data_IF_386867219755
#
_entry.id   IF_386867219755
#
_cell.length_a   1.000
_cell.length_b   1.000
_cell.length_c   1.000
_cell.angle_alpha   90.00
_cell.angle_beta   90.00
_cell.angle_gamma   90.00
#
_symmetry.space_group_name_H-M   'P 1'
#
loop_
_entity.id
_entity.type
_entity.pdbx_description
1 polymer ?
#
# COMPACT_ATOMS: atom_id res chain seq x y z
N UNK A 1 4.18 5.91 11.74
CA UNK A 1 3.40 6.92 11.01
C UNK A 1 3.32 6.91 9.24
N UNK A 2 2.14 6.46 8.65
CA UNK A 2 2.20 6.51 7.03
C UNK A 2 2.42 8.02 6.53
N UNK A 3 3.44 8.24 5.57
CA UNK A 3 2.96 9.28 4.52
C UNK A 3 2.98 9.41 3.22
N UNK A 4 1.81 10.05 2.85
CA UNK A 4 0.79 9.88 1.90
C UNK A 4 1.47 10.91 0.72
N UNK A 5 1.48 9.98 -0.34
CA UNK A 5 2.08 11.07 -1.74
C UNK A 5 1.16 11.35 -3.06
N UNK A 6 0.46 11.99 -3.27
CA UNK A 6 -0.93 12.67 -4.34
C UNK A 6 0.41 12.82 -5.58
N UNK A 7 0.05 12.04 -6.23
CA UNK A 7 0.83 11.87 -7.42
C UNK A 7 -0.19 12.76 -8.71
N UNK A 8 -0.47 13.68 -9.36
CA UNK A 8 -1.20 13.95 -10.14
C UNK A 8 -1.12 15.14 -11.26
N UNK A 9 -2.38 14.87 -12.54
CA UNK A 9 -1.98 15.31 -13.17
C UNK A 9 -2.81 17.16 -13.12
N UNK A 10 -2.66 17.59 -12.13
CA UNK A 10 -3.07 19.15 -12.38
C UNK A 10 -2.21 20.20 -13.07
N UNK A 11 -2.88 21.40 -13.95
CA UNK A 11 -1.95 22.44 -14.53
C UNK A 11 -1.33 22.80 -14.13
N UNK A 12 -0.98 23.26 -12.78
CA UNK A 12 0.17 24.17 -11.85
C UNK A 12 1.27 22.73 -11.78
N UNK A 13 2.28 22.86 -12.04
CA UNK A 13 3.44 22.03 -12.21
C UNK A 13 4.18 22.01 -10.91
N UNK A 14 3.95 21.38 -10.37
CA UNK A 14 5.42 20.67 -8.90
C UNK A 14 6.22 19.91 -9.02
N UNK A 15 7.36 20.36 -9.40
CA UNK A 15 8.23 20.04 -9.56
C UNK A 15 9.12 18.92 -7.80
N UNK A 16 8.32 19.06 -7.03
CA UNK A 16 9.07 18.49 -5.57
C UNK A 16 7.62 18.30 -5.03
N UNK A 17 7.40 17.51 -4.10
CA UNK A 17 6.36 17.12 -3.15
C UNK A 17 5.89 18.47 -2.48
N UNK A 18 5.26 19.28 -2.38
CA UNK A 18 4.68 20.14 -1.35
C UNK A 18 3.62 19.30 -0.23
N UNK A 19 4.23 19.82 0.87
CA UNK A 19 2.76 19.30 1.82
C UNK A 19 1.39 20.39 1.80
N UNK A 20 0.88 19.48 2.02
CA UNK A 20 -1.14 20.18 1.92
C UNK A 20 -2.00 19.64 2.88
N UNK A 21 -2.37 20.52 3.63
CA UNK A 21 -2.46 20.29 4.86
C UNK A 21 -4.51 20.02 4.74
N UNK A 22 -4.78 20.60 4.03
CA UNK A 22 -6.48 21.17 3.78
C UNK A 22 -7.44 21.82 2.37
N UNK A 23 -7.93 21.37 2.06
CA UNK A 23 -8.67 22.20 0.93
C UNK A 23 -7.92 23.37 0.56
N UNK A 24 -8.21 24.26 1.40
CA UNK A 24 -7.97 25.81 1.23
C UNK A 24 -6.33 26.14 0.90
N UNK A 25 -5.34 25.33 1.54
CA UNK A 25 -4.19 24.84 1.85
C UNK A 25 -3.93 24.84 0.07
N UNK A 26 -4.37 23.79 -0.25
CA UNK A 26 -4.54 23.22 -1.85
C UNK A 26 -4.76 24.63 -2.63
N UNK A 27 -6.03 25.01 -2.49
CA UNK A 27 -6.13 25.93 -3.17
C UNK A 27 -5.33 27.28 -2.96
N UNK A 28 -4.70 27.73 -2.16
CA UNK A 28 -3.25 28.80 -2.12
C UNK A 28 -2.57 28.21 -3.07
N UNK A 29 -1.84 27.31 -2.73
CA UNK A 29 -0.50 26.53 -3.15
C UNK A 29 -0.93 26.46 -4.90
N UNK A 30 -1.93 25.46 -4.98
CA UNK A 30 -2.24 25.35 -6.38
C UNK A 30 -3.26 25.97 -7.36
N UNK A 31 -4.31 25.98 -6.57
CA UNK A 31 -6.02 26.72 -7.47
C UNK A 31 -7.00 26.10 -7.16
N UNK A 32 -7.79 27.11 -7.63
CA UNK A 32 -9.11 26.86 -7.50
C UNK A 32 -9.70 25.54 -8.23
N UNK A 33 -10.30 24.87 -7.82
CA UNK A 33 -10.99 23.28 -8.36
C UNK A 33 -9.59 22.57 -8.86
N UNK A 34 -8.52 22.73 -8.08
CA UNK A 34 -7.37 21.44 -8.17
C UNK A 34 -7.54 20.19 -7.80
N UNK A 35 -6.87 19.07 -8.87
CA UNK A 35 -7.54 17.44 -8.52
C UNK A 35 -6.72 17.05 -7.17
N UNK A 36 -5.93 17.83 -6.53
CA UNK A 36 -4.82 18.00 -5.06
C UNK A 36 -6.06 18.54 -3.77
N UNK A 37 -6.68 19.77 -4.17
CA UNK A 37 -8.21 19.94 -3.47
C UNK A 37 -9.28 19.46 -3.15
N UNK A 38 -9.59 18.37 -4.67
CA UNK A 38 -10.69 17.62 -4.10
C UNK A 38 -10.09 16.20 -3.34
N UNK A 39 -8.62 15.35 -3.68
CA UNK A 39 -8.07 14.10 -3.22
C UNK A 39 -7.89 14.91 -1.25
N UNK A 40 -7.34 16.30 -1.17
CA UNK A 40 -6.89 16.07 0.56
C UNK A 40 -8.42 16.55 1.37
N UNK A 41 -9.39 17.09 0.64
CA UNK A 41 -10.74 16.96 1.37
C UNK A 41 -11.72 15.44 1.30
N UNK A 42 -11.13 14.79 0.45
CA UNK A 42 -11.55 13.51 0.42
C UNK A 42 -10.93 12.62 1.51
N UNK A 43 -9.60 12.58 1.32
CA UNK A 43 -8.91 12.01 2.62
C UNK A 43 -8.74 12.56 4.03
N UNK A 44 -8.83 14.10 4.37
CA UNK A 44 -9.49 14.64 5.67
C UNK A 44 -10.62 14.07 6.05
N UNK A 45 -11.76 13.91 5.43
CA UNK A 45 -12.80 13.54 5.88
C UNK A 45 -13.06 12.29 6.26
N UNK A 46 -12.07 10.99 5.51
CA UNK A 46 -11.54 9.52 5.66
C UNK A 46 -10.86 9.89 7.01
N UNK A 47 -9.12 10.72 6.92
CA UNK A 47 -8.96 10.44 8.31
C UNK A 47 -8.23 11.83 8.81
N UNK A 48 -8.41 12.67 9.63
CA UNK A 48 -8.49 14.03 10.10
C UNK A 48 -6.81 13.75 10.14
N UNK A 49 -5.80 13.39 10.54
CA UNK A 49 -4.88 13.07 10.66
C UNK A 49 -3.37 12.50 9.82
N UNK A 50 -3.90 12.61 8.98
CA UNK A 50 -3.41 12.25 7.26
C UNK A 50 -2.21 12.83 7.11
N UNK A 51 -1.35 12.31 6.53
CA UNK A 51 -0.07 13.51 6.27
C UNK A 51 0.57 13.31 5.04
N UNK A 52 0.70 14.33 4.29
CA UNK A 52 -0.10 13.94 2.54
C UNK A 52 1.28 15.18 2.43
N UNK A 53 1.75 14.85 1.29
CA UNK A 53 2.41 15.58 0.60
C UNK A 53 1.78 15.39 -1.37
N UNK A 54 1.61 16.08 -2.37
CA UNK A 54 1.19 16.30 -3.77
C UNK A 54 2.54 16.94 -4.18
N UNK A 55 2.95 16.07 -5.53
CA UNK A 55 3.36 16.16 -6.84
C UNK A 55 2.96 16.09 -7.95
N UNK A 56 3.44 17.06 -9.07
CA UNK A 56 2.25 16.74 -10.22
C UNK A 56 3.61 15.75 -11.04
N UNK A 57 2.84 14.50 -11.55
CA UNK A 57 3.23 13.75 -12.68
C UNK A 57 4.08 14.46 -13.48
N UNK A 58 5.35 14.20 -13.80
CA UNK A 58 6.48 14.74 -14.72
C UNK A 58 5.49 14.78 -16.44
N UNK A 59 5.63 15.82 -17.06
CA UNK A 59 5.39 15.06 -18.66
C UNK A 59 6.43 15.39 -19.51
N UNK A 60 6.98 13.82 -20.61
CA UNK A 60 7.49 14.53 -21.10
C UNK A 60 6.95 14.99 -22.60
N UNK A 61 7.47 16.45 -23.04
CA UNK A 61 6.36 17.28 -24.10
C UNK A 61 8.25 17.34 -25.28
N UNK A 62 8.47 16.16 -25.72
CA UNK A 62 9.28 16.03 -26.78
C UNK A 62 8.65 15.94 -28.15
N UNK A 63 7.41 15.89 -27.80
CA UNK A 63 5.98 16.35 -28.97
C UNK A 63 5.09 17.31 -28.42
N UNK A 64 4.94 18.60 -28.39
CA UNK A 64 4.13 19.54 -27.38
C UNK A 64 2.90 19.51 -28.23
N UNK A 65 2.34 18.50 -29.00
CA UNK A 65 0.92 18.21 -29.35
C UNK A 65 0.08 16.58 -28.81
N UNK A 66 0.87 16.28 -28.12
CA UNK A 66 1.12 15.06 -27.42
C UNK A 66 2.15 14.53 -26.15
N UNK A 67 2.05 15.65 -25.48
CA UNK A 67 2.96 15.48 -24.09
C UNK A 67 2.26 13.41 -23.25
N UNK A 68 3.28 12.96 -23.15
CA UNK A 68 3.16 11.83 -22.11
C UNK A 68 3.39 11.46 -21.07
N UNK A 69 3.42 11.27 -20.00
CA UNK A 69 3.53 10.80 -18.56
C UNK A 69 5.33 10.49 -18.64
N UNK A 70 5.86 11.09 -17.75
CA UNK A 70 6.94 10.76 -17.47
C UNK A 70 7.63 10.33 -16.01
N UNK A 71 7.17 8.66 -15.95
CA UNK A 71 6.98 8.55 -14.67
C UNK A 71 8.45 8.45 -13.82
N UNK A 72 9.33 8.11 -14.73
CA UNK A 72 11.16 7.60 -14.51
C UNK A 72 11.17 8.94 -13.88
N UNK A 73 10.78 10.20 -14.37
CA UNK A 73 11.75 11.76 -14.23
C UNK A 73 10.82 11.86 -12.47
N UNK A 74 9.80 11.40 -12.05
CA UNK A 74 8.94 11.72 -11.11
C UNK A 74 9.13 10.56 -10.33
N UNK A 75 9.46 9.61 -10.45
CA UNK A 75 10.14 8.25 -9.27
C UNK A 75 11.56 8.54 -9.29
N UNK A 76 12.25 9.34 -9.80
CA UNK A 76 13.51 9.71 -9.38
C UNK A 76 13.38 10.70 -8.55
N UNK A 77 12.85 11.86 -8.61
CA UNK A 77 12.35 12.42 -7.39
C UNK A 77 11.90 12.05 -6.05
N UNK A 78 10.57 11.24 -6.46
CA UNK A 78 10.28 10.70 -5.06
C UNK A 78 11.21 9.66 -4.35
N UNK A 79 11.56 8.62 -5.37
CA UNK A 79 12.56 7.68 -4.38
C UNK A 79 13.30 7.87 -3.25
N UNK A 80 14.22 9.21 -3.31
CA UNK A 80 14.87 9.39 -2.13
C UNK A 80 14.02 10.00 -0.33
N UNK A 81 12.65 9.84 -0.65
CA UNK A 81 12.11 10.39 0.11
C UNK A 81 11.17 10.00 1.34
N UNK A 82 11.19 8.59 0.87
CA UNK A 82 10.38 7.54 1.32
C UNK A 82 8.86 7.69 2.02
N UNK A 83 7.96 7.91 1.19
CA UNK A 83 6.53 7.95 1.03
C UNK A 83 6.44 6.41 1.02
N UNK A 84 5.41 6.20 2.30
CA UNK A 84 4.82 4.72 2.27
C UNK A 84 3.96 4.77 1.45
N UNK A 85 2.71 5.51 1.17
CA UNK A 85 1.22 5.33 0.34
C UNK A 85 1.58 6.47 -0.83
N UNK A 86 1.74 6.00 -1.92
CA UNK A 86 1.59 6.69 -3.23
C UNK A 86 0.41 6.75 -3.57
N UNK A 87 -0.31 7.74 -4.97
CA UNK A 87 -1.81 7.79 -4.88
C UNK A 87 -1.40 8.20 -6.49
N UNK A 88 -2.45 7.55 -7.46
CA UNK A 88 -2.42 8.39 -8.83
C UNK A 88 -3.77 8.98 -8.62
N UNK A 89 -3.91 9.93 -9.35
CA UNK A 89 -5.29 11.10 -9.65
C UNK A 89 -6.15 9.88 -10.31
N UNK A 90 -5.70 9.07 -11.16
CA UNK A 90 -6.25 8.13 -12.55
C UNK A 90 -5.13 7.39 -13.01
N UNK A 91 -6.04 5.80 -13.17
CA UNK A 91 -5.44 4.73 -13.48
C UNK A 91 -3.98 5.60 -15.02
N UNK A 92 -2.90 4.76 -14.46
CA UNK A 92 -2.02 4.72 -15.33
C UNK A 92 -2.37 3.98 -16.73
N UNK A 93 -1.52 4.51 -17.64
CA UNK A 93 -1.64 3.48 -19.16
C UNK A 93 -1.11 2.31 -18.45
N UNK A 94 -1.56 1.55 -19.73
CA UNK A 94 -1.51 -0.22 -19.87
C UNK A 94 -0.54 -0.29 -20.20
N UNK A 95 0.72 -0.91 -19.56
CA UNK A 95 2.25 -1.63 -20.23
C UNK A 95 2.96 -0.39 -20.00
N UNK A 96 4.11 0.28 -20.49
CA UNK A 96 5.05 0.76 -19.77
C UNK A 96 4.87 2.05 -18.53
N UNK A 97 3.68 2.77 -18.90
CA UNK A 97 3.74 3.48 -17.66
C UNK A 97 3.12 2.69 -16.29
N UNK A 98 2.68 1.36 -16.55
CA UNK A 98 1.95 0.75 -15.07
C UNK A 98 3.54 -0.23 -14.85
N UNK A 99 4.45 -0.22 -15.51
CA UNK A 99 5.45 -1.19 -15.45
C UNK A 99 6.56 -0.33 -14.57
N UNK A 100 7.24 0.99 -14.88
CA UNK A 100 7.55 1.98 -14.44
C UNK A 100 7.25 2.21 -12.93
N UNK A 101 5.61 1.76 -12.70
CA UNK A 101 5.37 1.96 -11.29
C UNK A 101 5.51 1.09 -10.33
N UNK A 102 5.11 -0.07 -10.84
CA UNK A 102 5.87 -1.77 -10.32
C UNK A 102 7.33 -1.50 -9.98
N UNK A 103 8.23 -0.91 -10.96
CA UNK A 103 9.77 -1.24 -10.85
C UNK A 103 9.84 -0.33 -9.64
N UNK A 104 9.45 1.29 -9.60
CA UNK A 104 9.58 2.22 -8.61
C UNK A 104 9.41 1.29 -8.09
N UNK A 105 8.37 0.92 -6.81
CA UNK A 105 8.01 0.04 -5.36
C UNK A 105 8.80 -1.23 -5.61
N UNK A 106 9.32 -1.93 -6.74
CA UNK A 106 10.22 -2.92 -6.37
C UNK A 106 11.39 -2.59 -5.66
N UNK A 107 12.16 -1.21 -6.29
CA UNK A 107 13.43 -0.33 -6.02
C UNK A 107 13.24 0.25 -4.65
N UNK A 108 12.19 0.75 -4.59
CA UNK A 108 12.60 1.71 -3.01
C UNK A 108 12.07 0.52 -1.80
N UNK A 109 10.88 -0.39 -1.90
CA UNK A 109 11.24 -1.20 -1.12
C UNK A 109 12.43 -2.53 -0.95
N UNK A 110 13.30 -2.67 -1.01
CA UNK A 110 14.27 -3.72 -1.50
C UNK A 110 14.99 -3.32 -0.08
N UNK A 111 16.00 -4.63 -0.07
CA UNK A 111 16.80 -4.43 1.25
C UNK A 111 18.17 -3.44 0.92
N UNK A 112 18.24 -3.07 0.34
CA UNK A 112 19.20 -1.37 0.63
C UNK A 112 18.59 -0.35 0.28
N UNK A 113 17.57 -0.06 -0.35
CA UNK A 113 16.86 1.05 -0.19
C UNK A 113 15.81 1.43 0.86
N UNK A 114 15.09 -0.01 1.60
CA UNK A 114 14.73 0.17 2.69
C UNK A 114 13.75 1.40 3.06
N UNK A 115 12.77 1.60 2.12
CA UNK A 115 11.72 2.88 1.83
C UNK A 115 10.46 1.95 1.23
N UNK A 116 10.03 1.00 1.91
CA UNK A 116 8.90 0.36 1.31
C UNK A 116 7.83 1.27 1.39
N UNK A 117 7.06 1.14 0.00
CA UNK A 117 5.78 1.71 -0.46
C UNK A 117 5.08 0.76 -0.87
N UNK A 118 3.75 1.12 -0.80
CA UNK A 118 2.60 0.36 -1.65
C UNK A 118 1.74 1.75 -2.88
N UNK A 119 1.38 1.50 -3.81
CA UNK A 119 0.20 2.43 -4.81
C UNK A 119 -0.66 2.21 -4.77
N UNK A 120 -2.14 3.45 -4.32
CA UNK A 120 -2.94 3.16 -4.67
C UNK A 120 -3.85 3.72 -6.26
N UNK A 121 -4.11 2.75 -7.05
CA UNK A 121 -4.52 3.16 -8.08
C UNK A 121 -6.27 3.04 -8.25
N UNK A 122 -6.65 4.29 -8.30
CA UNK A 122 -8.23 4.41 -8.30
C UNK A 122 -8.81 3.97 -9.87
N UNK A 123 -9.93 3.11 -9.78
CA UNK A 123 -11.21 3.31 -10.75
C UNK A 123 -12.51 3.46 -9.98
N UNK A 124 -13.21 3.64 -11.34
CA UNK A 124 -14.70 4.33 -11.64
C UNK A 124 -15.37 2.99 -11.94
N UNK A 125 -14.72 1.89 -12.55
CA UNK A 125 -15.06 0.77 -13.56
C UNK A 125 -14.61 -0.67 -13.24
N UNK A 126 -15.32 -1.40 -13.06
CA UNK A 126 -14.63 -2.82 -12.64
C UNK A 126 -14.15 -3.92 -13.76
N UNK A 127 -14.74 -3.37 -15.02
CA UNK A 127 -13.75 -4.41 -15.82
C UNK A 127 -12.42 -3.58 -16.08
N UNK A 128 -12.05 -2.30 -16.08
CA UNK A 128 -10.84 -1.60 -16.29
C UNK A 128 -9.84 -2.39 -15.01
N UNK A 129 -10.92 -2.28 -14.32
CA UNK A 129 -9.76 -2.33 -12.87
C UNK A 129 -8.99 -3.73 -12.88
N UNK A 130 -9.81 -4.74 -13.57
CA UNK A 130 -9.74 -6.06 -13.79
C UNK A 130 -8.51 -6.18 -14.71
N UNK A 131 -9.00 -5.64 -15.85
CA UNK A 131 -7.58 -5.42 -16.98
C UNK A 131 -6.78 -4.90 -16.81
N UNK A 132 -6.31 -3.80 -15.36
CA UNK A 132 -5.01 -3.65 -14.92
C UNK A 132 -4.31 -4.69 -14.22
N UNK A 133 -5.41 -5.24 -13.30
CA UNK A 133 -4.53 -6.49 -12.77
C UNK A 133 -4.35 -7.41 -13.03
N UNK A 134 -5.17 -7.70 -14.35
CA UNK A 134 -4.29 -8.91 -15.09
C UNK A 134 -2.99 -8.59 -15.94
N UNK A 135 -2.52 -7.45 -15.85
CA UNK A 135 -1.32 -7.62 -16.60
C UNK A 135 -0.25 -8.39 -15.81
N UNK A 136 0.99 -8.69 -16.34
CA UNK A 136 1.70 -9.63 -15.99
C UNK A 136 2.65 -9.36 -14.43
N UNK A 137 2.91 -7.95 -14.64
CA UNK A 137 3.85 -7.51 -13.90
C UNK A 137 3.03 -6.71 -12.60
N UNK A 138 1.74 -6.72 -12.58
CA UNK A 138 1.02 -6.20 -11.52
C UNK A 138 0.21 -7.15 -10.90
N UNK A 139 -0.49 -8.49 -11.41
CA UNK A 139 -1.18 -9.82 -11.03
C UNK A 139 0.65 -10.29 -10.06
N UNK A 140 1.91 -10.11 -10.34
CA UNK A 140 2.85 -10.35 -9.19
C UNK A 140 2.98 -9.57 -7.87
N UNK A 141 2.76 -8.09 -8.12
CA UNK A 141 3.12 -7.26 -7.20
C UNK A 141 2.30 -6.89 -5.91
N UNK A 142 2.79 -6.96 -4.78
CA UNK A 142 1.70 -7.19 -3.89
C UNK A 142 1.92 -5.55 -3.34
N UNK A 143 2.25 -4.60 -4.18
CA UNK A 143 2.35 -3.29 -3.60
C UNK A 143 1.73 -2.45 -4.46
N UNK A 144 0.78 -3.38 -5.51
CA UNK A 144 -0.36 -2.35 -5.89
C UNK A 144 -2.08 -2.64 -5.45
N UNK A 145 -2.69 -1.36 -5.28
CA UNK A 145 -3.80 -1.93 -4.77
C UNK A 145 -4.67 -0.73 -6.11
N UNK A 146 -5.31 -1.62 -6.73
CA UNK A 146 -6.36 -1.30 -7.78
C UNK A 146 -7.48 -1.26 -6.82
N UNK A 147 -7.72 -0.40 -6.14
CA UNK A 147 -9.16 0.69 -5.52
C UNK A 147 -10.09 0.56 -6.78
N UNK A 148 -11.34 0.31 -6.38
CA UNK A 148 -12.56 0.31 -7.51
C UNK A 148 -13.93 0.66 -6.94
N UNK A 149 -14.39 1.63 -7.14
CA UNK A 149 -15.86 2.15 -6.84
C UNK A 149 -16.55 1.70 -7.78
N UNK A 150 -17.42 1.37 -8.46
CA UNK A 150 -17.95 0.95 -9.31
C UNK A 150 -19.48 1.89 -9.84
N UNK A 151 -19.48 2.72 -10.94
CA UNK A 151 -19.99 3.53 -11.10
C UNK A 151 -19.81 5.17 -10.66
N UNK A 152 -18.86 5.28 -9.99
CA UNK A 152 -18.18 6.36 -9.06
C UNK A 152 -17.43 7.17 -10.32
N UNK A 153 -17.84 7.33 -11.55
CA UNK A 153 -17.41 8.37 -12.83
C UNK A 153 -16.92 9.13 -11.96
N UNK A 154 -15.75 10.42 -12.47
CA UNK A 154 -15.09 11.14 -12.22
C UNK A 154 -14.59 11.66 -10.31
N UNK A 155 -14.94 10.64 -9.95
CA UNK A 155 -14.38 10.35 -8.40
C UNK A 155 -13.22 9.84 -8.16
N UNK A 156 -12.44 9.40 -9.31
CA UNK A 156 -11.33 8.60 -8.88
C UNK A 156 -10.26 9.18 -8.22
N UNK A 157 -9.59 9.73 -8.08
CA UNK A 157 -8.97 10.96 -7.38
C UNK A 157 -9.14 10.81 -5.98
N UNK A 158 -10.55 10.73 -5.71
CA UNK A 158 -11.15 11.00 -4.24
C UNK A 158 -11.26 9.63 -3.81
N UNK A 159 -11.65 8.61 -4.57
CA UNK A 159 -11.21 7.19 -4.24
C UNK A 159 -10.24 7.06 -3.77
N UNK A 160 -8.90 7.24 -4.55
CA UNK A 160 -7.66 7.05 -4.20
C UNK A 160 -7.20 7.64 -3.03
N UNK A 161 -7.38 8.91 -2.43
CA UNK A 161 -7.12 9.61 -1.95
C UNK A 161 -7.78 9.03 -0.31
N UNK A 162 -9.14 8.97 -0.77
CA UNK A 162 -9.92 7.91 0.54
C UNK A 162 -9.45 6.79 0.76
N UNK A 163 -9.21 6.06 0.09
CA UNK A 163 -8.51 5.06 0.30
C UNK A 163 -7.17 4.76 1.03
N UNK A 164 -5.92 5.38 0.26
CA UNK A 164 -5.30 5.84 1.18
C UNK A 164 -5.01 6.64 2.17
N UNK A 165 -5.90 7.30 2.88
CA UNK A 165 -6.21 8.02 4.42
C UNK A 165 -6.95 6.92 5.16
N UNK A 166 -7.97 5.82 4.48
CA UNK A 166 -7.72 5.09 5.41
C UNK A 166 -6.67 3.95 5.78
N UNK A 167 -6.01 3.62 4.78
CA UNK A 167 -5.27 2.53 5.24
C UNK A 167 -4.10 3.53 5.99
N UNK A 168 -3.50 4.57 6.00
CA UNK A 168 -2.97 5.86 7.29
C UNK A 168 -3.27 5.43 8.30
N UNK A 169 -4.23 5.50 8.30
CA UNK A 169 -4.99 5.47 9.77
C UNK A 169 -5.08 4.35 10.71
N UNK A 170 -4.38 3.49 10.15
CA UNK A 170 -4.13 2.08 11.16
C UNK A 170 -2.77 2.26 11.98
N UNK A 171 -3.05 2.11 13.43
CA UNK A 171 -2.16 2.19 14.26
C UNK A 171 -1.56 0.71 14.58
N UNK A 172 -2.66 -0.28 14.35
CA UNK A 172 -2.39 -1.77 14.01
C UNK A 172 -2.18 -2.15 13.04
N UNK A 173 -1.17 -2.81 12.06
CA UNK A 173 -0.88 -2.85 10.66
C UNK A 173 -2.06 -4.36 10.37
N UNK A 174 -2.14 -4.98 11.65
CA UNK A 174 -2.75 -6.11 11.77
C UNK A 174 -4.75 -6.31 11.66
N UNK A 175 -5.04 -4.92 11.50
CA UNK A 175 -6.21 -4.81 11.57
C UNK A 175 -7.06 -4.91 10.34
N UNK A 176 -7.79 -5.75 9.83
CA UNK A 176 -8.25 -5.80 8.40
C UNK A 176 -9.15 -4.27 8.74
N UNK A 177 -8.95 -3.65 7.42
CA UNK A 177 -9.96 -2.65 6.21
C UNK A 177 -11.41 -3.13 6.13
N UNK A 178 -12.38 -4.39 6.37
CA UNK A 178 -13.02 -4.77 6.00
C UNK A 178 -14.15 -3.52 6.67
N UNK A 179 -15.06 -2.83 5.92
CA UNK A 179 -16.11 -2.46 6.58
C UNK A 179 -15.80 -0.63 6.69
N UNK A 180 -14.58 -0.06 6.83
CA UNK A 180 -14.19 1.21 6.98
C UNK A 180 -14.20 1.81 5.81
N UNK A 181 -14.93 2.96 6.55
CA UNK A 181 -15.93 4.14 5.54
C UNK A 181 -14.74 5.14 4.73
N UNK A 182 -15.13 5.24 3.42
CA UNK A 182 -14.72 6.17 3.04
C UNK A 182 -15.42 7.36 2.88
N UNK A 183 -15.40 8.27 3.89
CA UNK A 183 -16.16 9.37 3.99
C UNK A 183 -16.07 10.67 3.61
N UNK A 184 -15.07 10.87 2.09
CA UNK A 184 -14.79 11.56 1.20
C UNK A 184 -15.37 11.08 -0.45
N UNK A 185 -15.99 10.01 -0.25
CA UNK A 185 -16.28 9.90 -1.91
C UNK A 185 -18.28 9.71 -1.61
N UNK A 186 -18.37 10.19 -2.36
CA UNK A 186 -20.01 9.98 -2.67
C UNK A 186 -20.37 8.85 -2.99
N UNK A 187 -21.68 8.14 -2.66
CA UNK A 187 -22.35 6.94 -2.74
C UNK A 187 -22.62 7.22 -3.70
N UNK A 188 -22.18 5.95 -4.97
CA UNK A 188 -23.44 5.56 -6.39
C UNK A 188 -24.91 5.33 -5.81
N UNK A 189 -25.82 5.77 -7.07
CA UNK A 189 -27.00 5.28 -7.50
C UNK A 189 -26.68 3.69 -8.00
N UNK A 190 -28.35 3.03 -7.09
CA UNK A 190 -28.31 1.46 -6.91
C UNK A 190 -28.24 0.52 -8.34
N UNK A 191 -28.06 1.10 -9.48
CA UNK A 191 -28.38 0.82 -10.38
C UNK A 191 -26.55 0.32 -10.87
N UNK A 192 -25.94 1.09 -9.95
CA UNK A 192 -24.55 0.35 -9.81
C UNK A 192 -23.81 -0.64 -8.71
N UNK A 193 -24.67 -0.85 -7.72
CA UNK A 193 -24.12 -1.63 -6.90
C UNK A 193 -24.03 -3.37 -7.09
N UNK A 194 -23.03 -3.34 -7.27
CA UNK A 194 -22.66 -4.77 -7.17
C UNK A 194 -23.20 -6.12 -6.62
N UNK A 195 -23.59 -6.81 -6.85
CA UNK A 195 -23.63 -8.46 -6.81
C UNK A 195 -22.75 -8.78 -5.76
N UNK A 196 -22.92 -9.80 -4.75
CA UNK A 196 -22.08 -10.47 -4.00
C UNK A 196 -21.03 -11.27 -4.61
N UNK A 197 -21.82 -11.78 -5.72
CA UNK A 197 -20.98 -12.98 -6.93
C UNK A 197 -19.98 -11.70 -7.58
N UNK A 198 -20.54 -10.96 -8.22
CA UNK A 198 -19.55 -9.97 -8.93
C UNK A 198 -18.31 -9.51 -7.73
N UNK A 199 -18.84 -9.02 -6.84
CA UNK A 199 -17.41 -8.52 -5.86
C UNK A 199 -16.52 -9.64 -5.45
N UNK A 200 -16.92 -10.68 -5.16
CA UNK A 200 -16.33 -12.09 -5.52
C UNK A 200 -15.49 -12.49 -6.41
N UNK A 201 -15.64 -12.23 -7.68
CA UNK A 201 -14.88 -12.28 -8.87
C UNK A 201 -14.04 -11.45 -9.14
N UNK A 202 -14.35 -9.89 -8.68
CA UNK A 202 -13.27 -9.08 -8.68
C UNK A 202 -12.21 -8.96 -8.09
N UNK A 203 -12.62 -9.95 -6.43
CA UNK A 203 -11.42 -9.71 -5.49
C UNK A 203 -10.97 -11.01 -5.97
N UNK A 204 -10.92 -12.00 -6.63
CA UNK A 204 -10.56 -13.41 -7.08
C UNK A 204 -9.44 -12.42 -8.45
N UNK A 205 -10.31 -11.22 -8.97
CA UNK A 205 -8.98 -11.51 -10.03
C UNK A 205 -8.06 -10.34 -9.20
N UNK A 206 -7.65 -9.62 -8.41
CA UNK A 206 -6.73 -8.61 -7.64
C UNK A 206 -7.38 -7.36 -7.48
N UNK A 207 -8.86 -7.09 -7.43
CA UNK A 207 -9.42 -5.89 -7.14
C UNK A 207 -10.26 -5.43 -5.92
N UNK A 208 -9.64 -4.80 -5.46
CA UNK A 208 -10.00 -4.44 -4.10
C UNK A 208 -11.18 -3.29 -4.35
N UNK A 209 -12.45 -4.00 -3.96
CA UNK A 209 -13.42 -3.80 -4.27
C UNK A 209 -13.83 -2.69 -2.81
N UNK A 210 -14.34 -1.50 -3.26
CA UNK A 210 -15.05 -1.04 -2.10
C UNK A 210 -16.79 -0.76 -2.97
N UNK A 211 -17.75 -0.60 -1.69
CA UNK A 211 -19.39 -0.97 -2.09
C UNK A 211 -20.22 -0.17 -1.11
N UNK A 212 -21.25 0.41 -1.34
CA UNK A 212 -22.12 0.92 -0.81
C UNK A 212 -22.40 0.49 0.53
N UNK A 213 -22.14 0.36 1.79
CA UNK A 213 -22.83 -0.05 3.15
C UNK A 213 -23.66 0.26 3.65
N UNK A 214 -24.29 -0.59 4.50
CA UNK A 214 -25.65 -0.87 5.13
C UNK A 214 -26.01 0.68 5.33
N UNK A 215 -25.55 1.23 5.88
CA UNK A 215 -25.74 2.52 5.88
C UNK A 215 -25.77 3.72 5.10
N UNK A 216 -25.25 3.43 3.55
CA UNK A 216 -25.54 4.14 2.69
C UNK A 216 -24.28 5.01 2.03
N UNK A 217 -23.71 4.72 2.68
CA UNK A 217 -22.04 5.33 2.41
C UNK A 217 -20.74 4.32 2.03
N UNK A 218 -19.92 4.48 1.02
CA UNK A 218 -18.79 3.84 0.90
C UNK A 218 -17.97 2.95 1.75
N UNK A 219 -18.10 1.65 1.51
CA UNK A 219 -17.09 0.98 2.39
C UNK A 219 -15.90 0.29 1.98
N UNK A 220 -14.61 -0.13 2.48
CA UNK A 220 -14.00 -1.13 2.08
C UNK A 220 -14.41 -2.66 2.45
N UNK A 221 -14.87 -3.43 0.69
CA UNK A 221 -15.34 -4.61 1.38
C UNK A 221 -13.76 -5.81 1.69
N UNK A 222 -12.94 -5.25 1.31
CA UNK A 222 -11.38 -5.76 1.19
C UNK A 222 -10.44 -5.38 1.05
N UNK A 223 -9.50 -4.87 2.10
CA UNK A 223 -8.21 -4.08 1.08
C UNK A 223 -7.18 -5.15 0.84
N UNK A 224 -6.80 -5.26 -0.88
CA UNK A 224 -6.27 -6.31 -1.57
C UNK A 224 -5.07 -6.08 -1.90
N UNK A 225 -4.12 -6.15 -2.14
CA UNK A 225 -3.14 -6.07 -3.29
C UNK A 225 -3.81 -6.77 -5.10
N UNK A 226 -3.00 -6.31 -5.80
CA UNK A 226 -3.22 -7.25 -7.23
C UNK A 226 -2.09 -8.39 -7.13
N UNK A 227 -1.26 -9.06 -6.65
CA UNK A 227 -0.81 -9.97 -6.10
C UNK A 227 -1.63 -11.19 -6.01
N UNK A 228 -1.71 -12.09 -7.08
CA UNK A 228 -2.16 -13.26 -7.44
C UNK A 228 -1.04 -14.57 -7.82
N UNK A 229 0.19 -14.28 -8.58
CA UNK A 229 0.79 -14.95 -8.62
C UNK A 229 2.45 -15.19 -8.31
N UNK A 230 2.75 -15.84 -7.68
CA UNK A 230 4.34 -16.08 -7.18
C UNK A 230 5.00 -15.36 -8.37
N UNK A 231 5.97 -14.76 -8.22
CA UNK A 231 6.64 -13.94 -9.69
C UNK A 231 8.00 -15.22 -9.96
N UNK A 232 8.35 -16.13 -8.82
CA UNK A 232 9.59 -16.71 -9.00
C UNK A 232 9.16 -18.17 -9.57
N UNK A 233 7.09 -18.62 -9.20
CA UNK A 233 7.48 -20.14 -9.78
C UNK A 233 6.16 -19.75 -10.73
N UNK A 234 5.56 -18.77 -10.78
CA UNK A 234 4.26 -18.23 -11.93
C UNK A 234 3.38 -19.40 -11.52
N UNK A 235 2.89 -19.40 -10.12
CA UNK A 235 1.71 -20.70 -9.36
C UNK A 235 0.83 -19.16 -8.67
N UNK A 236 -0.12 -19.59 -9.02
CA UNK A 236 -1.29 -18.79 -8.20
C UNK A 236 -0.66 -18.82 -6.41
N UNK A 237 -0.56 -18.11 -6.06
CA UNK A 237 -0.12 -17.24 -4.28
C UNK A 237 -1.12 -16.76 -3.91
N UNK A 238 -1.56 -16.32 -2.76
CA UNK A 238 -2.46 -15.55 -2.26
C UNK A 238 -1.78 -15.13 -0.59
N UNK A 239 -0.82 -15.54 -0.10
CA UNK A 239 0.02 -15.43 0.63
C UNK A 239 0.22 -13.44 1.08
N UNK A 240 0.78 -12.66 -0.27
CA UNK A 240 0.57 -11.39 0.09
C UNK A 240 -0.79 -10.53 -0.17
N UNK A 241 -1.57 -10.96 -0.55
CA UNK A 241 -2.73 -10.61 -1.20
C UNK A 241 -3.76 -9.40 0.04
N UNK A 242 -4.08 -10.13 0.94
CA UNK A 242 -4.19 -8.52 2.07
C UNK A 242 -3.40 -7.35 1.94
N UNK A 243 -3.29 -6.39 1.86
CA UNK A 243 -2.66 -5.44 2.23
C UNK A 243 -2.43 -5.35 3.43
N UNK A 244 -3.22 -5.65 4.81
CA UNK A 244 -2.67 -5.33 6.33
C UNK A 244 -2.03 -5.97 6.44
N UNK A 245 -1.42 -7.55 5.74
CA UNK A 245 -0.24 -7.85 5.92
C UNK A 245 0.73 -7.34 5.35
N UNK A 246 1.31 -6.97 3.68
CA UNK A 246 1.93 -5.78 3.46
C UNK A 246 2.28 -5.16 4.12
N UNK A 247 1.50 -4.36 4.92
CA UNK A 247 2.33 -3.75 5.69
C UNK A 247 2.40 -4.02 7.32
N UNK A 248 2.27 -4.80 7.70
CA UNK A 248 2.30 -6.06 9.01
C UNK A 248 3.84 -6.20 8.57
N UNK A 249 4.15 -6.76 7.62
CA UNK A 249 5.52 -7.26 7.11
C UNK A 249 6.51 -6.08 6.71
N UNK A 250 6.16 -4.87 6.57
CA UNK A 250 6.63 -3.92 6.28
C UNK A 250 7.47 -2.90 7.69
N UNK A 251 5.88 -2.97 8.85
CA UNK A 251 6.53 -2.83 9.67
C UNK A 251 7.12 -3.75 10.81
N UNK A 252 7.12 -4.91 10.81
CA UNK A 252 8.47 -5.55 11.39
C UNK A 252 9.49 -5.53 10.69
N UNK A 253 9.71 -5.25 9.59
CA UNK A 253 11.19 -5.29 9.21
C UNK A 253 11.39 -3.73 9.36
N UNK A 254 10.65 -2.36 9.53
CA UNK A 254 11.12 -1.53 10.64
C UNK A 254 11.54 -1.74 12.10
N UNK A 255 10.81 -2.34 12.57
CA UNK A 255 11.18 -2.65 13.93
C UNK A 255 12.67 -3.52 14.00
N UNK A 256 12.59 -4.47 13.20
CA UNK A 256 14.13 -5.69 13.35
C UNK A 256 15.29 -4.78 12.62
N UNK A 257 15.25 -3.68 11.96
CA UNK A 257 15.82 -2.61 11.26
C UNK A 257 16.33 -1.66 12.41
N UNK A 258 15.32 -1.51 13.11
CA UNK A 258 15.30 -0.25 14.30
C UNK A 258 16.31 -1.17 15.49
N UNK A 259 16.32 -2.06 16.20
CA UNK A 259 16.62 -3.20 17.11
C UNK A 259 18.00 -3.49 16.55
N UNK A 260 18.24 -3.54 15.15
CA UNK A 260 19.66 -3.72 14.73
C UNK A 260 20.59 -2.20 14.89
N UNK A 261 19.90 -1.13 14.53
CA UNK A 261 20.44 -0.02 14.25
C UNK A 261 21.22 0.56 15.75
N UNK A 262 20.50 -0.32 16.95
CA UNK A 262 21.18 -0.28 18.32
C UNK A 262 22.91 -0.37 18.67
N UNK A 263 22.39 -1.37 17.58
CA UNK A 263 24.03 -2.91 17.86
C UNK A 263 24.87 -2.30 17.21
N UNK A 264 24.81 -1.16 15.84
CA UNK A 264 25.53 -0.68 15.56
C UNK A 264 27.18 -0.30 16.32
N UNK A 265 28.33 -0.53 15.50
CA UNK A 265 29.93 -0.41 15.87
C UNK A 265 30.14 -1.57 16.47
N UNK A 266 29.49 -2.45 16.67
CA UNK A 266 29.96 -4.27 17.47
C UNK A 266 30.98 -4.78 16.31
N UNK A 267 32.00 -5.80 16.77
CA UNK A 267 32.88 -6.72 16.13
C UNK A 267 32.03 -7.72 15.84
N UNK A 268 32.10 -8.35 14.51
CA UNK A 268 31.21 -9.42 13.79
C UNK A 268 31.75 -10.10 14.34
N UNK A 269 31.49 -11.09 15.88
CA UNK A 269 32.05 -11.92 16.66
C UNK A 269 31.11 -12.92 17.27
N UNK A 270 31.24 -14.19 17.03
CA UNK A 270 30.14 -15.07 17.60
C UNK A 270 29.20 -14.50 18.95
N UNK A 271 29.97 -14.25 19.88
CA UNK A 271 28.82 -13.85 20.99
C UNK A 271 27.91 -12.54 20.61
N UNK A 272 28.58 -11.69 19.82
CA UNK A 272 27.96 -10.66 19.13
C UNK A 272 26.67 -10.83 18.42
N UNK A 273 26.82 -11.97 17.40
CA UNK A 273 26.00 -12.12 16.45
C UNK A 273 24.72 -13.21 17.68
N UNK A 274 25.06 -13.62 18.41
CA UNK A 274 24.02 -14.14 19.57
C UNK A 274 23.61 -13.33 20.43
N UNK A 275 24.21 -12.46 20.65
CA UNK A 275 23.24 -11.19 21.57
C UNK A 275 22.36 -10.32 20.49
N UNK A 276 22.63 -10.21 19.16
CA UNK A 276 22.19 -9.47 18.07
C UNK A 276 20.79 -10.33 18.04
N UNK A 277 20.98 -12.04 18.03
CA UNK A 277 19.81 -13.27 17.53
C UNK A 277 19.02 -12.46 18.68
N UNK A 278 19.44 -12.52 20.19
CA UNK A 278 18.51 -12.49 21.49
C UNK A 278 17.57 -11.07 21.58
N UNK A 279 18.32 -9.66 20.65
CA UNK A 279 17.47 -8.53 20.59
C UNK A 279 16.27 -8.89 19.66
N UNK A 280 16.75 -9.47 18.68
CA UNK A 280 15.67 -10.11 17.36
C UNK A 280 14.63 -10.48 17.76
N UNK A 281 14.89 -11.77 18.95
CA UNK A 281 13.47 -12.97 19.47
C UNK A 281 13.12 -11.32 20.48
N UNK A 282 13.72 -10.86 21.73
CA UNK A 282 13.19 -10.16 22.57
C UNK A 282 11.70 -8.82 21.51
N UNK A 283 12.21 -8.64 20.35
CA UNK A 283 11.21 -7.71 19.56
C UNK A 283 9.94 -8.66 18.79
N UNK A 284 10.18 -9.55 18.55
CA UNK A 284 9.45 -10.49 17.90
C UNK A 284 8.32 -11.26 18.92
N UNK A 285 8.93 -11.29 20.40
CA UNK A 285 7.88 -11.52 21.31
C UNK A 285 7.48 -10.59 21.59
N UNK A 286 7.48 -9.24 21.56
CA UNK A 286 6.79 -7.96 21.60
C UNK A 286 5.64 -8.05 20.75
N UNK A 287 6.13 -8.24 19.33
CA UNK A 287 5.09 -8.14 18.39
C UNK A 287 4.24 -9.38 18.32
N UNK A 288 4.43 -10.90 19.18
CA UNK A 288 3.82 -11.63 19.45
C UNK A 288 2.82 -11.29 20.06
N UNK A 289 3.05 -10.25 21.16
CA UNK A 289 2.16 -9.62 22.43
C UNK A 289 1.38 -9.09 21.98
N UNK A 290 1.24 -8.37 20.71
CA UNK A 290 0.78 -6.88 20.33
C UNK A 290 -0.40 -7.80 19.50
N UNK A 291 -0.30 -9.37 19.15
CA UNK A 291 -0.98 -9.86 17.78
C UNK A 291 -0.32 -9.61 16.67
N UNK A 292 0.62 -8.97 16.31
CA UNK A 292 0.95 -8.49 15.48
C UNK A 292 1.55 -9.45 14.24
N UNK A 293 2.68 -10.69 15.20
CA UNK A 293 2.90 -12.10 14.86
C UNK A 293 2.20 -13.01 15.58
N UNK A 294 2.24 -14.15 15.31
CA UNK A 294 2.25 -15.61 15.71
C UNK A 294 3.11 -16.40 15.60
N UNK A 295 3.24 -17.75 16.77
CA UNK A 295 3.98 -18.69 16.45
C UNK A 295 5.78 -18.22 17.07
N UNK A 296 5.95 -17.00 17.15
CA UNK A 296 7.11 -16.93 18.03
C UNK A 296 8.00 -17.46 18.37
N UNK A 297 7.35 -17.86 19.38
CA UNK A 297 8.13 -19.21 20.23
C UNK A 297 8.43 -20.33 20.05
N UNK A 298 7.35 -21.32 19.21
CA UNK A 298 7.21 -22.46 18.38
C UNK A 298 8.63 -22.39 17.27
N UNK A 299 8.86 -21.35 16.86
CA UNK A 299 9.69 -21.38 15.70
C UNK A 299 11.19 -20.56 15.95
N UNK A 300 10.94 -20.21 17.02
CA UNK A 300 12.12 -19.71 18.09
C UNK A 300 13.88 -19.93 17.23
N UNK A 301 13.65 -21.50 17.33
CA UNK A 301 15.08 -22.58 16.69
C UNK A 301 15.46 -21.59 15.12
N UNK A 302 14.74 -21.61 14.53
CA UNK A 302 15.17 -20.91 12.95
C UNK A 302 14.78 -19.77 12.95
N UNK A 303 15.02 -18.65 13.87
CA UNK A 303 15.54 -17.24 14.16
C UNK A 303 17.20 -17.20 14.22
N UNK A 304 18.05 -17.26 13.22
CA UNK A 304 19.11 -17.48 12.86
C UNK A 304 19.81 -15.99 12.72
N UNK A 305 21.57 -16.03 13.15
CA UNK A 305 22.05 -14.70 13.15
C UNK A 305 24.05 -15.77 12.58
N UNK A 306 23.83 -15.61 11.31
CA UNK A 306 25.33 -15.80 10.72
C UNK A 306 26.13 -14.90 10.19
N UNK A 307 27.64 -15.12 10.38
CA UNK A 307 28.28 -14.55 9.32
C UNK A 307 28.57 -14.69 7.84
N UNK A 308 28.51 -13.76 7.23
CA UNK A 308 28.12 -13.68 6.05
C UNK A 308 29.44 -14.72 5.15
N UNK A 309 29.41 -16.21 4.52
CA UNK A 309 30.68 -16.55 4.03
C UNK A 309 31.43 -15.48 2.81
N UNK A 310 31.19 -14.58 2.46
CA UNK A 310 32.14 -14.23 1.48
C UNK A 310 32.82 -12.00 2.46
N UNK A 311 31.81 -11.95 2.93
CA UNK A 311 32.53 -10.35 3.41
C UNK A 311 31.77 -11.19 5.05
N UNK A 312 33.33 -10.97 5.73
CA UNK A 312 33.41 -11.53 6.96
C UNK A 312 32.91 -9.97 7.83
N UNK A 313 32.57 -8.71 7.65
CA UNK A 313 31.87 -7.65 8.14
C UNK A 313 30.67 -7.94 7.79
N UNK A 314 29.98 -8.85 7.37
CA UNK A 314 28.29 -8.78 7.26
C UNK A 314 27.89 -9.89 8.15
N UNK A 315 26.61 -9.33 8.63
CA UNK A 315 25.94 -10.65 9.42
C UNK A 315 24.52 -10.78 8.83
N UNK A 316 24.38 -11.88 8.46
CA UNK A 316 22.74 -12.46 8.09
C UNK A 316 21.86 -12.71 9.03
N UNK A 317 20.63 -12.22 9.19
CA UNK A 317 19.97 -12.64 9.85
C UNK A 317 18.75 -13.34 9.42
N UNK A 318 17.61 -14.52 9.58
CA UNK A 318 16.77 -14.75 9.02
C UNK A 318 15.85 -14.73 10.50
N UNK A 319 14.45 -13.93 9.84
CA UNK A 319 13.74 -14.12 11.01
C UNK A 319 12.29 -14.76 10.75
N UNK A 320 12.04 -15.64 11.17
CA UNK A 320 10.91 -16.12 11.00
C UNK A 320 9.43 -15.49 11.20
N UNK A 321 8.54 -15.26 10.26
CA UNK A 321 7.91 -13.59 10.43
C UNK A 321 6.26 -14.33 10.35
N UNK A 322 5.44 -15.29 11.19
CA UNK A 322 4.07 -15.41 10.82
C UNK A 322 3.21 -14.29 10.94
N UNK A 323 2.60 -13.87 10.09
CA UNK A 323 1.87 -12.36 10.48
C UNK A 323 0.22 -12.92 10.80
N UNK A 324 -0.18 -12.03 11.97
CA UNK A 324 -2.08 -12.24 12.27
C UNK A 324 -2.82 -12.18 10.73
N UNK A 325 -3.46 -13.17 10.62
CA UNK A 325 -4.52 -12.66 9.48
C UNK A 325 -5.49 -12.23 10.32
N UNK A 326 -6.25 -11.19 9.22
CA UNK A 326 -7.44 -10.45 9.98
C UNK A 326 -8.51 -11.31 9.73
N UNK A 327 -9.59 -11.30 10.10
CA UNK A 327 -11.00 -12.30 10.48
C UNK A 327 -11.78 -11.39 9.02
N UNK A 328 -11.59 -12.09 7.90
CA UNK A 328 -12.31 -11.24 6.90
C UNK A 328 -13.96 -11.72 6.89
N UNK A 329 -14.18 -12.78 7.24
CA UNK A 329 -15.71 -13.63 6.95
C UNK A 329 -15.73 -14.17 8.08
N UNK A 330 -16.95 -14.01 8.70
CA UNK A 330 -17.89 -14.59 10.20
C UNK A 330 -19.06 -15.26 9.21
N UNK A 331 -18.83 -16.50 9.37
CA UNK A 331 -19.53 -17.53 9.23
C UNK A 331 -20.89 -18.17 10.26
N UNK A 332 -21.56 -17.66 10.63
CA UNK A 332 -22.55 -18.20 11.51
C UNK A 332 -23.95 -19.10 11.06
N UNK A 333 -23.80 -19.92 12.02
CA UNK A 333 -25.29 -21.28 11.72
C UNK A 333 -25.85 -20.90 13.01
N UNK A 334 -27.54 -20.47 12.73
CA UNK A 334 -28.52 -20.56 13.68
C UNK A 334 -29.35 -21.93 13.51
N UNK A 335 -29.35 -22.46 14.75
CA UNK A 335 -30.12 -23.75 14.79
C UNK A 335 -31.17 -23.46 15.58
N UNK A 336 -32.27 -23.58 15.31
CA UNK A 336 -33.65 -23.11 15.75
C UNK A 336 -34.04 -24.74 16.02
N UNK A 337 -34.54 -25.14 17.16
CA UNK A 337 -35.04 -25.85 18.18
C UNK A 337 -36.41 -26.10 17.98
#
# INVERSE_FOLDING_TARGET
>A
THKVLFITTDNKVMDQPVEIYDESDATAKIGVDSIVGRMIKAAVKTNRLVDVQAITLAMNTTDPQAPVPDVDDTTEIIAPLGHTILVLDKPPAIGDETEAWVDHLNFVSDAIEQRPAIIVVPFSDIEAATLFAAQATVETSYRVVAACYHGATGQEAEIGAAMAAALADSNDPALPFNGVNLNGVEAVEDKYKLTFERQERALKAGVCIIATGADGKPEIVRAISTFRKNPDSGLADDIMLDINGVLTIDYVRLVMRTAASKERRRKNTGPARRNLRSVFMAEAIKLEKAEILENVTSTADQLIVTQDGTDKTRANAEIPSHWVRGMHVIATTLNVY
#
